data_IF_706019397648
#
_entry.id   IF_706019397648
#
_cell.length_a   1.000
_cell.length_b   1.000
_cell.length_c   1.000
_cell.angle_alpha   90.00
_cell.angle_beta   90.00
_cell.angle_gamma   90.00
#
_symmetry.space_group_name_H-M   'P 1'
#
loop_
_entity.id
_entity.type
_entity.pdbx_description
1 polymer ?
#
# COMPACT_ATOMS: atom_id res chain seq x y z
N UNK A 1 -38.05 -26.87 -13.00
CA UNK A 1 -37.64 -25.47 -14.16
C UNK A 1 -37.12 -23.95 -13.08
N UNK A 2 -35.82 -24.04 -13.20
CA UNK A 2 -35.05 -23.03 -13.22
C UNK A 2 -35.24 -22.27 -11.34
N UNK A 3 -33.89 -22.67 -10.38
CA UNK A 3 -33.47 -21.94 -9.52
C UNK A 3 -32.91 -20.86 -10.19
N UNK A 4 -32.85 -19.69 -10.26
CA UNK A 4 -32.05 -18.36 -10.49
C UNK A 4 -30.87 -18.70 -9.79
N UNK A 5 -29.70 -18.91 -10.29
CA UNK A 5 -28.26 -18.76 -9.44
C UNK A 5 -28.07 -17.53 -9.55
N UNK A 6 -28.63 -16.69 -8.42
CA UNK A 6 -27.63 -15.16 -8.20
C UNK A 6 -26.27 -15.65 -8.18
N UNK A 7 -25.74 -14.70 -9.15
CA UNK A 7 -24.38 -14.91 -9.14
C UNK A 7 -23.68 -14.03 -7.65
N UNK A 8 -23.28 -14.42 -6.83
CA UNK A 8 -22.31 -13.88 -5.79
C UNK A 8 -21.28 -13.30 -6.41
N UNK A 9 -21.59 -11.44 -5.83
CA UNK A 9 -20.92 -10.88 -6.62
C UNK A 9 -19.47 -11.10 -5.43
N UNK A 10 -18.43 -11.97 -5.82
CA UNK A 10 -17.40 -11.77 -5.19
C UNK A 10 -16.94 -10.32 -5.15
N UNK A 11 -17.14 -9.44 -3.83
CA UNK A 11 -16.22 -8.33 -3.35
C UNK A 11 -14.65 -9.06 -4.05
N UNK A 12 -14.44 -8.38 -4.43
CA UNK A 12 -13.05 -8.99 -5.45
C UNK A 12 -11.66 -8.04 -3.93
N UNK A 13 -11.92 -9.08 -3.53
CA UNK A 13 -10.54 -8.46 -2.29
C UNK A 13 -9.87 -8.14 -2.81
N UNK A 14 -9.50 -6.27 -2.84
CA UNK A 14 -8.38 -6.07 -3.86
C UNK A 14 -6.97 -6.93 -3.04
N UNK A 15 -5.71 -6.86 -4.18
CA UNK A 15 -4.75 -7.66 -3.96
C UNK A 15 -3.68 -7.12 -2.96
N UNK A 16 -2.89 -7.17 -2.64
CA UNK A 16 -2.35 -6.70 -1.97
C UNK A 16 -1.16 -5.67 -2.98
N UNK A 17 -1.01 -6.25 -3.96
CA UNK A 17 -0.25 -5.53 -5.22
C UNK A 17 -0.88 -4.30 -5.30
N UNK A 18 -2.82 -4.24 -5.92
CA UNK A 18 -2.93 -3.57 -6.03
C UNK A 18 -3.62 -2.43 -4.92
N UNK A 19 -3.64 -2.40 -3.63
CA UNK A 19 -3.71 -1.86 -2.72
C UNK A 19 -2.54 -0.96 -2.35
N UNK A 20 -1.00 -1.64 -2.30
CA UNK A 20 0.06 -1.20 -2.71
C UNK A 20 0.34 0.09 -3.68
N UNK A 21 -0.24 -0.50 -5.11
CA UNK A 21 -0.37 0.39 -6.00
C UNK A 21 -0.87 2.06 -5.66
N UNK A 22 -1.95 1.78 -5.26
CA UNK A 22 -2.95 2.82 -4.86
C UNK A 22 -2.25 3.52 -3.45
N UNK A 23 -1.82 2.95 -2.88
CA UNK A 23 -0.87 3.84 -1.37
C UNK A 23 -0.05 4.49 -2.14
N UNK A 24 1.43 4.05 -3.22
CA UNK A 24 1.76 4.88 -3.39
C UNK A 24 1.47 5.81 -4.53
N UNK A 25 0.80 5.60 -5.15
CA UNK A 25 0.27 6.76 -5.77
C UNK A 25 -0.67 7.70 -5.28
N UNK A 26 -1.21 7.49 -4.37
CA UNK A 26 -1.95 8.50 -3.08
C UNK A 26 -0.84 9.42 -2.83
N UNK A 27 0.16 8.79 -1.99
CA UNK A 27 1.07 9.21 -0.91
C UNK A 27 2.55 9.45 -1.19
N UNK A 28 2.91 8.66 -2.40
CA UNK A 28 4.35 9.57 -2.58
C UNK A 28 4.75 10.58 -3.47
N UNK A 29 4.26 11.27 -3.52
CA UNK A 29 4.18 12.20 -4.35
C UNK A 29 5.34 13.36 -3.52
N UNK A 30 6.31 13.53 -4.56
CA UNK A 30 7.43 14.14 -3.75
C UNK A 30 7.45 15.87 -4.01
N UNK A 31 6.26 16.17 -4.34
CA UNK A 31 5.45 17.76 -4.58
C UNK A 31 4.92 17.87 -3.13
N UNK A 32 4.33 16.56 -2.26
CA UNK A 32 3.43 16.51 -1.14
C UNK A 32 4.59 16.58 0.37
N UNK A 33 5.34 15.48 0.05
CA UNK A 33 6.22 15.04 1.09
C UNK A 33 7.38 13.96 0.50
N UNK A 34 8.64 14.81 0.61
CA UNK A 34 9.67 14.19 0.07
C UNK A 34 10.31 13.14 1.02
N UNK A 35 9.56 12.89 2.37
CA UNK A 35 10.00 11.70 3.30
C UNK A 35 8.90 10.62 2.61
N UNK A 36 7.79 10.46 2.27
CA UNK A 36 7.11 9.38 1.65
C UNK A 36 7.47 9.23 0.36
N UNK A 37 7.98 10.04 -0.47
CA UNK A 37 8.91 9.41 -1.90
C UNK A 37 9.73 9.16 -1.56
N UNK A 38 10.56 9.02 -0.19
CA UNK A 38 12.09 8.62 0.13
C UNK A 38 11.46 7.11 0.52
N UNK A 39 10.83 6.93 1.61
CA UNK A 39 10.29 5.71 1.63
C UNK A 39 9.48 5.01 0.85
N UNK A 40 9.02 5.09 -0.17
CA UNK A 40 8.31 4.59 -1.17
C UNK A 40 9.35 4.23 -2.28
N UNK A 41 10.76 4.66 -2.33
CA UNK A 41 11.82 3.92 -2.94
C UNK A 41 12.19 2.78 -1.91
N UNK A 42 12.33 3.17 -1.12
CA UNK A 42 12.81 1.82 0.04
C UNK A 42 11.81 0.96 -0.22
N UNK A 43 10.40 0.82 -0.33
CA UNK A 43 9.60 0.32 -1.14
C UNK A 43 10.05 -0.75 -2.31
N UNK A 44 10.04 0.23 -2.76
CA UNK A 44 10.47 -0.49 -4.06
C UNK A 44 12.11 -1.32 -4.07
N UNK A 45 12.91 -0.81 -3.34
CA UNK A 45 13.99 -1.45 -3.18
C UNK A 45 13.51 -2.82 -1.95
N UNK A 46 12.71 -3.20 -1.39
CA UNK A 46 12.19 -4.43 -0.50
C UNK A 46 12.18 -5.18 -1.27
N UNK A 47 10.92 -4.81 -2.56
CA UNK A 47 10.34 -5.94 -3.35
C UNK A 47 11.16 -6.37 -4.49
N UNK A 48 11.82 -5.53 -4.93
CA UNK A 48 12.86 -6.05 -6.09
C UNK A 48 14.31 -7.33 -5.18
N UNK A 49 14.13 -6.82 -4.01
CA UNK A 49 15.36 -7.94 -2.77
C UNK A 49 14.34 -8.68 -2.54
N UNK A 50 13.05 -9.25 -2.70
CA UNK A 50 12.12 -9.96 -2.59
C UNK A 50 12.25 -10.29 -1.02
N UNK A 51 12.43 -8.70 -0.12
CA UNK A 51 12.53 -8.87 1.42
C UNK A 51 11.08 -8.57 2.33
N UNK A 52 10.42 -9.77 2.63
CA UNK A 52 9.56 -9.38 3.46
C UNK A 52 9.43 -8.44 4.74
N UNK A 53 10.57 -9.12 5.51
CA UNK A 53 10.18 -8.52 6.61
C UNK A 53 10.76 -6.50 6.44
N UNK A 54 11.90 -6.14 5.61
CA UNK A 54 11.63 -4.87 5.11
C UNK A 54 10.46 -3.98 4.32
N UNK A 55 9.83 -4.73 3.38
CA UNK A 55 8.88 -4.05 2.91
C UNK A 55 8.00 -4.22 3.77
N UNK A 56 7.70 -5.05 4.94
CA UNK A 56 6.87 -4.42 6.09
C UNK A 56 6.94 -3.21 7.53
N UNK A 57 8.74 -3.35 7.03
CA UNK A 57 9.03 -2.59 8.36
C UNK A 57 8.66 -1.52 7.51
N UNK A 58 9.03 -1.01 5.70
CA UNK A 58 9.05 0.50 5.10
C UNK A 58 7.54 0.99 5.04
N UNK A 59 7.31 -0.29 5.04
CA UNK A 59 5.26 0.22 5.13
C UNK A 59 4.81 0.91 6.17
N UNK A 60 5.31 -0.02 7.34
CA UNK A 60 5.23 0.97 8.54
C UNK A 60 5.48 2.47 8.49
N UNK A 61 6.68 2.49 8.52
CA UNK A 61 7.72 3.61 8.70
C UNK A 61 6.90 4.78 7.39
N UNK A 62 6.05 4.10 6.37
CA UNK A 62 5.36 4.93 5.34
C UNK A 62 3.82 5.49 5.77
N UNK A 63 3.29 4.82 6.59
CA UNK A 63 2.21 5.25 6.90
C UNK A 63 2.44 6.20 8.73
N UNK A 64 3.43 5.79 8.82
CA UNK A 64 3.91 6.79 10.23
C UNK A 64 4.68 8.13 9.68
N UNK A 65 4.57 8.36 8.54
CA UNK A 65 5.51 9.16 8.00
C UNK A 65 5.17 10.68 8.63
N UNK A 66 5.37 11.80 8.40
CA UNK A 66 4.51 13.01 8.53
C UNK A 66 4.81 13.83 6.74
N UNK A 67 3.08 14.62 6.89
CA UNK A 67 3.41 15.17 5.42
C UNK A 67 4.19 16.99 6.03
N UNK A 68 5.31 17.03 4.64
CA UNK A 68 6.17 18.20 4.98
C UNK A 68 5.24 19.38 5.29
N UNK A 69 3.91 19.36 4.92
CA UNK A 69 2.94 20.55 4.25
C UNK A 69 2.57 21.04 5.55
N UNK A 70 2.80 20.74 6.82
CA UNK A 70 2.48 21.50 7.60
C UNK A 70 0.84 21.82 8.10
N UNK A 71 0.53 21.54 9.81
CA UNK A 71 -0.40 22.17 10.69
C UNK A 71 -2.27 22.49 10.12
N UNK A 72 -2.27 22.33 8.87
CA UNK A 72 -3.86 21.86 8.37
C UNK A 72 -4.82 20.47 9.30
N UNK A 73 -5.31 20.80 9.40
CA UNK A 73 -6.16 19.49 9.44
C UNK A 73 -6.82 18.70 8.22
N UNK A 74 -6.37 19.42 7.71
CA UNK A 74 -6.58 18.58 6.33
C UNK A 74 -5.28 17.70 6.26
N UNK A 75 -4.54 18.55 6.33
CA UNK A 75 -3.01 17.20 6.15
C UNK A 75 -2.87 16.21 7.36
N UNK A 76 -3.50 16.50 8.84
CA UNK A 76 -3.58 15.04 9.55
C UNK A 76 -5.02 14.33 9.33
N UNK A 77 -5.57 14.62 8.24
CA UNK A 77 -6.31 13.55 7.67
C UNK A 77 -5.62 12.83 6.52
N UNK A 78 -5.06 13.00 6.24
CA UNK A 78 -4.63 12.61 5.08
C UNK A 78 -3.47 11.54 5.62
N UNK A 79 -2.60 12.49 6.26
CA UNK A 79 -1.46 11.01 7.28
C UNK A 79 -2.26 9.87 8.26
N UNK A 80 -3.85 10.41 8.61
CA UNK A 80 -4.13 9.46 9.07
C UNK A 80 -4.78 8.14 8.51
N UNK A 81 -5.62 9.02 6.90
CA UNK A 81 -5.86 7.79 5.86
C UNK A 81 -4.40 6.77 5.17
N UNK A 82 -3.67 7.39 4.95
CA UNK A 82 -1.99 6.85 4.79
C UNK A 82 -1.93 5.76 5.56
N UNK A 83 -1.84 6.07 6.97
CA UNK A 83 -1.87 5.24 8.25
C UNK A 83 -2.89 3.97 7.97
N UNK A 84 -4.27 4.26 7.67
CA UNK A 84 -4.91 3.22 7.42
C UNK A 84 -4.56 2.22 6.52
N UNK A 85 -4.39 3.03 5.32
CA UNK A 85 -4.28 2.06 3.96
C UNK A 85 -3.14 1.58 4.11
N UNK A 86 -1.69 2.17 4.55
CA UNK A 86 -0.32 1.33 4.82
C UNK A 86 -0.49 0.06 6.18
N UNK A 87 -1.67 0.20 6.72
CA UNK A 87 -2.07 -1.13 7.84
C UNK A 87 -2.25 -2.05 7.21
N UNK A 88 -3.79 -1.64 6.12
CA UNK A 88 -4.51 -2.39 5.22
C UNK A 88 -3.75 -3.53 4.37
N UNK A 89 -2.15 -2.61 3.61
CA UNK A 89 -1.58 -3.83 2.68
C UNK A 89 -1.05 -4.19 3.77
N UNK A 90 -0.32 -3.58 4.85
CA UNK A 90 0.39 -4.97 5.71
C UNK A 90 -0.43 -6.35 6.08
N UNK A 91 -1.47 -6.23 6.95
CA UNK A 91 -2.62 -6.76 6.93
C UNK A 91 -2.49 -7.81 6.33
N UNK A 92 -3.11 -7.28 4.36
CA UNK A 92 -2.99 -8.93 3.40
C UNK A 92 -1.60 -9.09 3.19
N UNK A 93 -0.70 -8.31 3.19
CA UNK A 93 0.96 -9.45 3.16
C UNK A 93 0.85 -9.99 4.24
N UNK A 94 0.42 -9.71 5.32
CA UNK A 94 0.85 -10.68 6.69
C UNK A 94 -0.31 -12.12 6.50
N UNK A 95 -1.39 -11.90 5.86
CA UNK A 95 -2.45 -12.71 5.67
C UNK A 95 -1.97 -13.77 4.99
N UNK A 96 -1.26 -13.46 3.88
CA UNK A 96 -1.02 -14.54 2.74
C UNK A 96 0.61 -15.24 2.89
N UNK A 97 0.31 -16.54 2.82
CA UNK A 97 1.79 -17.22 3.40
C UNK A 97 3.12 -17.24 2.40
N UNK A 98 2.90 -16.78 1.05
CA UNK A 98 3.59 -16.54 0.25
C UNK A 98 3.44 -15.08 -0.51
N UNK A 99 4.38 -14.42 -0.95
CA UNK A 99 4.05 -13.02 -1.45
C UNK A 99 4.23 -13.00 -2.62
N UNK A 100 3.07 -12.95 -3.54
CA UNK A 100 3.85 -12.66 -5.10
C UNK A 100 4.16 -11.37 -5.65
N UNK A 101 5.29 -11.62 -5.45
CA UNK A 101 6.34 -11.12 -5.72
C UNK A 101 6.40 -10.42 -7.35
N UNK A 102 5.86 -11.20 -8.38
CA UNK A 102 5.79 -10.74 -9.51
C UNK A 102 5.13 -9.98 -9.62
N UNK A 103 3.82 -10.32 -9.22
CA UNK A 103 2.41 -9.17 -8.91
C UNK A 103 2.55 -7.76 -8.09
N UNK A 104 3.72 -7.28 -7.15
CA UNK A 104 4.57 -6.55 -6.68
C UNK A 104 5.05 -5.31 -7.24
N UNK A 105 6.36 -6.18 -8.20
CA UNK A 105 7.15 -6.07 -9.22
C UNK A 105 6.22 -5.37 -10.47
N UNK A 106 5.33 -5.45 -10.63
CA UNK A 106 4.75 -5.13 -11.70
C UNK A 106 3.78 -3.84 -11.38
N UNK A 107 3.50 -4.15 -9.97
CA UNK A 107 2.82 -3.01 -9.43
C UNK A 107 3.43 -1.55 -9.17
N UNK A 108 4.82 -1.84 -9.06
CA UNK A 108 5.88 -0.60 -8.45
C UNK A 108 5.97 -0.49 -9.73
N UNK A 109 6.27 -0.86 -10.97
CA UNK A 109 6.50 -0.32 -12.18
C UNK A 109 8.03 -1.35 -12.49
N UNK A 110 8.85 -2.27 -11.69
CA UNK A 110 10.31 -2.71 -11.77
C UNK A 110 10.04 -4.55 -11.97
#
# INVERSE_FOLDING_TARGET
MNTEKTPEAKEKEASPAELLTELLEKYAHPEDSKEHAKIAGKIIDAIAARNREKLLMQLEYFGNARIDKSSDSRAQMVEVSCARESRAVIRELEAVQKVNWEELSKAVGI
#
